data_IF_391135372227
#
_entry.id   IF_391135372227
#
_cell.length_a   1.000
_cell.length_b   1.000
_cell.length_c   1.000
_cell.angle_alpha   90.00
_cell.angle_beta   90.00
_cell.angle_gamma   90.00
#
_symmetry.space_group_name_H-M   'P 1'
#
loop_
_entity.id
_entity.type
_entity.pdbx_description
1 polymer ?
#
# COMPACT_ATOMS: atom_id res chain seq x y z
N UNK A 1 21.76 -11.44 -3.61
CA UNK A 1 20.72 -12.09 -3.05
C UNK A 1 19.76 -11.32 -2.13
N UNK A 2 20.48 -11.93 -0.51
CA UNK A 2 19.94 -11.59 0.68
C UNK A 2 19.59 -9.90 0.72
N UNK A 3 20.26 -8.76 0.24
CA UNK A 3 19.89 -7.49 0.22
C UNK A 3 18.80 -7.12 -0.15
N UNK A 4 18.55 -7.00 -1.74
CA UNK A 4 17.52 -6.98 -2.55
C UNK A 4 16.42 -7.26 -1.78
N UNK A 5 16.23 -8.87 -1.43
CA UNK A 5 14.84 -9.42 -0.75
C UNK A 5 14.73 -8.56 0.21
N UNK A 6 15.51 -8.03 1.21
CA UNK A 6 15.11 -7.13 2.31
C UNK A 6 14.64 -5.44 1.56
N UNK A 7 15.47 -5.63 0.54
CA UNK A 7 15.01 -3.72 0.18
C UNK A 7 13.29 -3.90 -0.66
N UNK A 8 12.99 -5.15 -1.17
CA UNK A 8 11.45 -4.93 -1.74
C UNK A 8 10.69 -5.16 -0.42
N UNK A 9 11.05 -5.47 0.30
CA UNK A 9 10.26 -5.95 1.71
C UNK A 9 9.45 -4.66 2.22
N UNK A 10 11.44 -4.04 2.66
CA UNK A 10 11.00 -2.43 3.00
C UNK A 10 10.26 -1.71 2.39
N UNK A 11 10.24 -1.30 0.72
CA UNK A 11 9.49 -1.11 0.18
C UNK A 11 8.24 -1.09 0.13
N UNK A 12 7.43 -2.34 0.08
CA UNK A 12 6.47 -2.93 0.14
C UNK A 12 5.62 -2.25 1.64
N UNK A 13 6.70 -2.31 2.68
CA UNK A 13 5.82 -1.54 3.59
C UNK A 13 5.71 -0.49 4.31
N UNK A 14 6.94 0.44 3.44
CA UNK A 14 6.75 2.08 2.97
C UNK A 14 5.67 2.19 2.15
N UNK A 15 4.90 1.50 0.78
CA UNK A 15 4.01 1.93 0.33
C UNK A 15 2.38 1.50 1.20
N UNK A 16 2.80 0.94 2.05
CA UNK A 16 1.69 0.10 2.53
C UNK A 16 1.49 1.95 3.82
N UNK A 17 1.90 2.25 4.38
CA UNK A 17 2.26 3.36 5.28
C UNK A 17 1.67 4.63 4.57
N UNK A 18 0.80 4.58 3.65
CA UNK A 18 -0.10 5.61 3.25
C UNK A 18 -0.07 6.99 4.69
N UNK A 19 0.66 7.96 4.67
CA UNK A 19 0.70 8.76 6.04
C UNK A 19 -0.57 9.59 5.48
N UNK A 20 -1.49 9.85 6.78
CA UNK A 20 -2.88 10.75 6.98
C UNK A 20 -2.10 12.28 6.28
N UNK A 21 -2.75 12.63 5.66
CA UNK A 21 -2.58 13.90 4.70
C UNK A 21 -2.92 15.17 5.76
N UNK A 22 -2.06 15.47 6.89
CA UNK A 22 -2.50 16.10 8.16
C UNK A 22 -2.58 17.56 7.60
N UNK A 23 -4.02 18.01 6.94
CA UNK A 23 -4.31 19.48 6.84
C UNK A 23 -5.80 19.38 7.35
N UNK A 24 -6.28 19.55 8.29
CA UNK A 24 -7.15 20.63 8.90
C UNK A 24 -6.94 20.39 10.45
N UNK A 25 -7.08 21.40 11.26
CA UNK A 25 -7.00 21.62 12.24
C UNK A 25 -8.70 21.37 12.93
N UNK A 26 -9.50 20.24 12.96
CA UNK A 26 -11.32 20.00 13.68
C UNK A 26 -11.08 18.86 13.92
N UNK A 27 -11.79 18.23 15.21
CA UNK A 27 -11.85 16.97 15.28
C UNK A 27 -13.16 16.15 14.19
N UNK A 28 -12.51 15.58 13.29
CA UNK A 28 -13.34 15.52 12.26
C UNK A 28 -12.47 13.79 11.61
N UNK A 29 -12.19 13.42 12.71
CA UNK A 29 -11.46 12.22 12.78
C UNK A 29 -12.46 10.43 12.64
N UNK A 30 -12.24 10.16 11.12
CA UNK A 30 -13.90 8.97 11.27
C UNK A 30 -13.02 7.72 11.47
N UNK A 31 -14.15 7.60 12.60
CA UNK A 31 -13.62 6.16 12.89
C UNK A 31 -12.97 4.91 12.11
N UNK A 32 -11.95 4.27 12.84
CA UNK A 32 -11.15 3.21 12.88
C UNK A 32 -12.06 2.67 11.72
N UNK A 33 -13.25 2.25 11.64
CA UNK A 33 -14.26 1.30 11.06
C UNK A 33 -14.71 2.08 9.80
N UNK A 34 -14.97 3.16 9.90
CA UNK A 34 -15.34 4.54 8.55
C UNK A 34 -14.38 4.67 7.61
N UNK A 35 -12.69 4.65 8.17
CA UNK A 35 -11.84 4.53 7.54
C UNK A 35 -11.65 3.20 6.61
N UNK A 36 -11.85 2.07 7.11
CA UNK A 36 -11.67 0.95 7.07
C UNK A 36 -13.06 0.53 5.65
N UNK A 37 -14.13 0.84 6.05
CA UNK A 37 -14.66 1.09 4.89
C UNK A 37 -14.63 1.73 4.10
N UNK A 38 -14.01 2.74 4.12
CA UNK A 38 -13.62 3.83 2.61
C UNK A 38 -12.73 3.27 2.02
N UNK A 39 -11.74 2.58 2.62
CA UNK A 39 -10.45 1.51 1.85
C UNK A 39 -11.12 0.61 1.44
N UNK A 40 -11.99 -0.44 1.82
CA UNK A 40 -12.71 -1.26 1.10
C UNK A 40 -13.97 -0.81 0.12
N UNK A 41 -14.16 0.21 -0.11
CA UNK A 41 -15.26 0.92 -1.19
C UNK A 41 -14.80 1.75 -2.06
N UNK A 42 -13.52 2.19 -1.48
CA UNK A 42 -13.07 3.22 -2.87
C UNK A 42 -12.77 2.53 -4.14
N UNK A 43 -13.03 2.87 -4.84
CA UNK A 43 -12.71 2.49 -6.49
C UNK A 43 -11.25 2.82 -6.78
N UNK A 44 -10.38 3.84 -6.41
CA UNK A 44 -9.32 4.05 -6.76
C UNK A 44 -8.61 2.97 -5.60
N UNK A 45 -9.18 2.80 -4.75
CA UNK A 45 -7.83 1.98 -3.81
C UNK A 45 -8.13 0.21 -4.25
N UNK A 46 -9.21 0.19 -3.84
CA UNK A 46 -9.38 -1.27 -5.19
C UNK A 46 -8.53 -1.29 -6.40
N UNK A 47 -8.36 -0.55 -7.05
CA UNK A 47 -7.72 -0.19 -8.07
C UNK A 47 -6.05 -0.25 -8.18
N UNK A 48 -6.06 0.66 -7.50
CA UNK A 48 -4.37 0.64 -6.88
C UNK A 48 -4.02 -0.87 -6.22
N UNK A 49 -5.11 -1.13 -5.23
CA UNK A 49 -4.18 -2.62 -4.43
C UNK A 49 -3.92 -3.56 -5.71
N UNK A 50 -5.01 -3.75 -6.40
CA UNK A 50 -4.76 -4.75 -7.66
C UNK A 50 -3.75 -4.36 -8.68
N UNK A 51 -3.43 -3.31 -9.06
CA UNK A 51 -2.34 -3.41 -10.16
C UNK A 51 -0.77 -2.95 -9.47
N UNK A 52 -0.81 -2.17 -7.88
CA UNK A 52 0.12 -2.46 -7.12
C UNK A 52 0.88 -3.94 -6.72
N UNK A 53 -0.38 -4.77 -6.22
CA UNK A 53 -0.33 -6.83 -6.21
C UNK A 53 0.56 -7.45 -7.47
N UNK A 54 -0.42 -6.77 -8.65
CA UNK A 54 0.52 -7.36 -9.86
C UNK A 54 1.63 -6.98 -10.46
N UNK A 55 2.42 -5.71 -10.12
CA UNK A 55 3.33 -5.06 -9.97
C UNK A 55 4.36 -6.11 -9.42
N UNK A 56 3.85 -5.86 -7.92
CA UNK A 56 4.76 -6.12 -6.94
C UNK A 56 5.10 -8.05 -7.07
N UNK A 57 3.83 -8.77 -8.23
CA UNK A 57 4.15 -10.60 -8.01
C UNK A 57 4.79 -9.97 -8.70
N UNK A 58 4.73 -9.64 -10.44
CA UNK A 58 5.80 -9.78 -11.38
C UNK A 58 7.11 -9.18 -11.16
N UNK A 59 7.34 -8.07 -10.50
CA UNK A 59 8.83 -7.81 -9.93
C UNK A 59 9.32 -9.13 -9.15
N UNK A 60 8.82 -9.60 -8.20
CA UNK A 60 8.98 -11.10 -7.31
C UNK A 60 9.76 -12.00 -8.56
N UNK A 61 8.64 -12.59 -9.45
CA UNK A 61 8.92 -13.37 -10.21
C UNK A 61 10.34 -13.39 -11.46
N UNK A 62 10.27 -12.18 -11.52
CA UNK A 62 11.48 -11.67 -12.18
C UNK A 62 12.78 -11.88 -11.81
N UNK A 63 12.63 -11.30 -10.58
CA UNK A 63 13.60 -11.40 -9.83
C UNK A 63 14.44 -12.76 -8.96
N UNK A 64 13.09 -13.69 -9.18
CA UNK A 64 13.27 -15.40 -8.73
C UNK A 64 13.89 -16.55 -9.79
N UNK A 65 13.69 -15.11 -11.09
CA UNK A 65 14.24 -16.32 -12.97
C UNK A 65 15.67 -15.37 -12.89
N UNK A 66 15.87 -14.31 -12.28
CA UNK A 66 17.53 -13.83 -12.66
C UNK A 66 18.09 -14.54 -11.66
#
# INVERSE_FOLDING_TARGET
MKLLKISIISVAMASLSAVPAFAHTGSHEASFLVNLMHWLTSPTHALLAVVGSAAIVALIVKLKRA
#
